data_IF_009083733279
#
_entry.id   IF_009083733279
#
_cell.length_a   1.000
_cell.length_b   1.000
_cell.length_c   1.000
_cell.angle_alpha   90.00
_cell.angle_beta   90.00
_cell.angle_gamma   90.00
#
_symmetry.space_group_name_H-M   'P 1'
#
loop_
_entity.id
_entity.type
_entity.pdbx_description
1 polymer ?
#
# COMPACT_ATOMS: atom_id res chain seq x y z
N UNK A 1 6.11 8.69 14.51
CA UNK A 1 5.04 8.53 13.04
C UNK A 1 5.46 10.18 12.85
N UNK A 2 5.65 10.29 11.44
CA UNK A 2 6.09 11.90 10.80
C UNK A 2 4.54 12.15 10.04
N UNK A 3 4.53 13.92 9.90
CA UNK A 3 3.21 13.79 9.20
C UNK A 3 3.10 13.68 8.11
N UNK A 4 4.07 13.30 7.39
CA UNK A 4 3.83 12.39 5.81
C UNK A 4 3.39 11.17 5.78
N UNK A 5 3.76 10.20 7.08
CA UNK A 5 3.54 8.81 7.08
C UNK A 5 2.00 8.66 7.77
N UNK A 6 1.47 9.45 8.50
CA UNK A 6 0.08 10.05 9.23
C UNK A 6 -0.78 10.18 7.78
N UNK A 7 -0.67 11.18 6.86
CA UNK A 7 -1.02 11.14 5.36
C UNK A 7 -1.34 10.17 4.53
N UNK A 8 -0.08 9.35 4.74
CA UNK A 8 -0.09 8.13 3.50
C UNK A 8 -0.71 6.91 4.40
N UNK A 9 -0.89 7.05 5.63
CA UNK A 9 -2.09 6.15 6.27
C UNK A 9 -3.35 5.98 6.39
N UNK A 10 -4.34 7.50 6.27
CA UNK A 10 -4.96 7.43 5.49
C UNK A 10 -5.33 7.64 4.12
N UNK A 11 -4.27 7.62 3.20
CA UNK A 11 -4.47 6.97 2.08
C UNK A 11 -4.76 5.70 2.21
N UNK A 12 -3.80 4.67 2.49
CA UNK A 12 -3.89 3.33 2.56
C UNK A 12 -5.45 3.01 2.95
N UNK A 13 -5.88 3.68 4.10
CA UNK A 13 -6.94 2.97 5.15
C UNK A 13 -8.12 2.97 3.43
N UNK A 14 -8.17 4.41 2.68
CA UNK A 14 -9.28 4.90 1.43
C UNK A 14 -8.67 3.28 0.74
N UNK A 15 -7.66 3.55 0.29
CA UNK A 15 -7.41 1.94 -1.00
C UNK A 15 -7.81 1.33 -0.65
N UNK A 16 -7.60 0.60 0.85
CA UNK A 16 -8.17 -1.28 1.12
C UNK A 16 -9.48 -0.79 0.89
N UNK A 17 -10.16 -0.11 1.73
CA UNK A 17 -11.71 0.18 2.09
C UNK A 17 -12.45 -0.11 0.83
N UNK A 18 -11.56 0.86 -0.31
CA UNK A 18 -12.03 0.25 -1.60
C UNK A 18 -11.96 -0.59 -2.53
N UNK A 19 -10.55 -1.49 -2.34
CA UNK A 19 -10.11 -2.87 -2.53
C UNK A 19 -10.96 -3.60 -2.00
N UNK A 20 -11.58 -3.67 -0.62
CA UNK A 20 -12.15 -4.23 0.06
C UNK A 20 -13.65 -4.07 -0.43
N UNK A 21 -14.13 -3.39 -1.06
CA UNK A 21 -15.89 -2.80 -1.63
C UNK A 21 -15.60 -3.71 -2.90
N UNK A 22 -14.78 -2.97 -3.36
CA UNK A 22 -15.09 -3.79 -5.20
C UNK A 22 -14.62 -5.42 -5.10
N UNK A 23 -14.23 -6.16 -4.45
CA UNK A 23 -14.48 -7.92 -4.38
C UNK A 23 -15.48 -8.09 -3.58
N UNK A 24 -16.37 -8.94 -4.67
CA UNK A 24 -17.00 -9.84 -3.93
C UNK A 24 -16.79 -10.52 -2.64
N UNK A 25 -17.39 -10.81 -1.68
CA UNK A 25 -16.72 -12.02 0.13
C UNK A 25 -16.96 -13.03 -0.57
N UNK A 26 -15.57 -13.48 -1.58
CA UNK A 26 -15.96 -14.55 -1.87
C UNK A 26 -13.88 -15.04 -1.31
N UNK A 27 -13.98 -16.38 -0.96
CA UNK A 27 -12.71 -17.19 -0.06
C UNK A 27 -11.78 -17.30 -0.94
N UNK A 28 -11.73 -17.03 -2.27
CA UNK A 28 -11.12 -17.33 -3.27
C UNK A 28 -10.11 -15.86 -3.57
N UNK A 29 -10.87 -14.33 -3.16
CA UNK A 29 -10.38 -13.32 -3.83
C UNK A 29 -8.90 -12.94 -2.75
N UNK A 30 -8.05 -12.32 -3.22
CA UNK A 30 -6.64 -12.14 -2.91
C UNK A 30 -7.07 -10.88 -1.73
N UNK A 31 -6.13 -11.20 -0.29
CA UNK A 31 -6.66 -9.79 0.79
C UNK A 31 -6.38 -7.94 -0.44
N UNK A 32 -7.19 -7.49 0.04
CA UNK A 32 -6.98 -5.69 -0.25
C UNK A 32 -5.88 -5.54 -0.47
N UNK A 33 -4.83 -5.87 0.63
CA UNK A 33 -3.63 -5.52 0.39
C UNK A 33 -2.64 -5.98 -0.87
N UNK A 34 -3.05 -6.94 -1.16
CA UNK A 34 -2.52 -7.78 -2.23
C UNK A 34 -2.42 -7.30 -3.37
N UNK A 35 -4.13 -6.75 -3.73
CA UNK A 35 -4.73 -6.06 -4.67
C UNK A 35 -4.21 -4.40 -5.04
N UNK A 36 -3.81 -3.81 -3.48
CA UNK A 36 -3.38 -2.66 -4.02
C UNK A 36 -1.86 -3.07 -3.94
N UNK A 37 -0.94 -3.38 -3.57
CA UNK A 37 0.21 -3.92 -4.06
C UNK A 37 0.25 -4.14 -5.28
N UNK A 38 -0.35 -4.78 -6.10
CA UNK A 38 -0.39 -5.12 -7.65
C UNK A 38 -0.75 -4.42 -8.32
N UNK A 39 -1.63 -3.72 -8.01
CA UNK A 39 -1.69 -2.51 -8.51
C UNK A 39 -1.04 -1.54 -9.07
N UNK A 40 -0.16 -1.18 -7.30
CA UNK A 40 0.89 -0.57 -7.58
C UNK A 40 1.87 -0.84 -8.38
N UNK A 41 1.61 -2.33 -8.39
CA UNK A 41 2.89 -2.59 -9.19
C UNK A 41 3.67 -2.00 -10.69
N UNK A 42 2.25 -2.05 -11.53
CA UNK A 42 2.79 -1.64 -12.73
C UNK A 42 3.60 -0.20 -13.05
N UNK A 43 2.71 0.66 -12.72
CA UNK A 43 3.21 2.25 -12.13
C UNK A 43 4.86 2.74 -11.46
N UNK A 44 4.53 1.89 -10.39
CA UNK A 44 6.35 1.94 -9.32
C UNK A 44 7.53 1.23 -10.25
N UNK A 45 7.18 -0.28 -11.11
CA UNK A 45 7.93 -0.82 -11.95
C UNK A 45 8.17 -0.14 -13.39
N UNK A 46 7.45 0.71 -13.99
CA UNK A 46 8.12 1.59 -14.88
C UNK A 46 8.66 2.63 -14.35
N UNK A 47 9.07 2.93 -12.95
CA UNK A 47 10.17 4.48 -12.64
C UNK A 47 11.00 3.63 -12.22
N UNK A 48 11.34 2.29 -11.31
CA UNK A 48 12.13 1.73 -10.35
C UNK A 48 12.74 0.40 -11.14
N UNK A 49 11.74 -0.20 -12.17
CA UNK A 49 12.35 -1.27 -12.76
C UNK A 49 11.23 -2.43 -11.88
N UNK A 50 11.14 -3.78 -12.46
CA UNK A 50 10.83 -4.39 -11.18
C UNK A 50 11.46 -5.15 -10.01
N UNK A 51 12.83 -5.44 -10.29
CA UNK A 51 13.56 -5.44 -8.95
C UNK A 51 13.62 -4.02 -7.99
N UNK A 52 13.52 -3.23 -8.33
CA UNK A 52 13.46 -1.78 -8.03
C UNK A 52 11.66 -1.74 -6.62
N UNK A 53 10.65 -2.15 -7.68
CA UNK A 53 9.54 -2.25 -6.70
C UNK A 53 9.73 -3.60 -5.73
N UNK A 54 9.98 -4.93 -5.83
CA UNK A 54 10.31 -5.95 -5.09
C UNK A 54 11.11 -5.36 -3.73
N UNK A 55 12.57 -4.83 -4.33
CA UNK A 55 13.01 -3.87 -2.98
C UNK A 55 12.38 -3.02 -2.37
N UNK A 56 11.66 -2.36 -2.37
CA UNK A 56 10.53 -1.02 -1.84
C UNK A 56 10.06 -2.31 -0.91
N UNK A 57 8.96 -2.91 -1.69
CA UNK A 57 7.94 -3.77 -0.90
C UNK A 57 8.43 -4.75 0.05
N UNK A 58 9.64 -5.58 0.10
CA UNK A 58 10.02 -6.08 0.70
C UNK A 58 11.17 -5.39 2.14
N UNK A 59 11.73 -3.57 1.80
CA UNK A 59 11.60 -2.86 2.91
C UNK A 59 10.74 -2.31 3.43
N UNK A 60 9.52 -2.15 3.06
CA UNK A 60 8.07 -1.63 3.42
C UNK A 60 7.45 -2.45 4.21
N UNK A 61 7.74 -3.70 4.22
CA UNK A 61 7.42 -5.00 4.93
C UNK A 61 8.04 -5.63 6.07
N UNK A 62 9.56 -5.19 5.36
CA UNK A 62 10.74 -4.69 7.12
C UNK A 62 10.30 -4.13 7.80
N UNK A 63 9.79 -2.77 7.64
CA UNK A 63 9.35 -1.39 8.35
C UNK A 63 7.87 -1.97 9.04
N UNK A 64 7.05 -2.75 8.26
CA UNK A 64 5.55 -2.56 8.70
C UNK A 64 5.96 -3.69 9.96
N UNK A 65 6.77 -4.44 10.10
CA UNK A 65 6.78 -5.95 10.63
C UNK A 65 7.61 -5.40 12.08
N UNK A 66 8.10 -4.45 12.16
CA UNK A 66 8.84 -3.65 13.44
C UNK A 66 7.34 -3.35 13.96
N UNK A 67 6.45 -2.30 13.30
CA UNK A 67 5.39 -1.77 14.09
C UNK A 67 3.96 -2.99 14.21
N UNK A 68 3.70 -4.04 13.47
CA UNK A 68 2.60 -4.92 13.80
C UNK A 68 3.28 -6.05 13.40
N UNK A 69 4.03 -7.16 14.29
CA UNK A 69 4.31 -8.24 13.94
C UNK A 69 3.31 -9.18 13.29
N UNK A 70 2.41 -9.11 13.26
CA UNK A 70 1.09 -9.94 12.39
C UNK A 70 1.87 -10.33 11.05
N UNK A 71 2.22 -9.31 10.81
CA UNK A 71 2.98 -8.87 9.43
C UNK A 71 3.64 -10.04 9.09
N UNK A 72 4.20 -10.94 9.90
CA UNK A 72 4.95 -12.00 9.58
C UNK A 72 4.49 -13.26 8.72
N UNK A 73 3.51 -12.88 8.37
CA UNK A 73 2.29 -14.01 7.87
C UNK A 73 2.40 -13.40 6.48
N UNK A 74 3.00 -11.91 6.04
CA UNK A 74 2.98 -11.86 4.39
C UNK A 74 4.07 -12.21 3.97
N UNK A 75 4.56 -13.10 3.01
CA UNK A 75 5.67 -12.87 2.25
C UNK A 75 5.72 -12.03 0.92
N UNK A 76 6.99 -11.57 0.40
CA UNK A 76 7.25 -11.10 -0.78
C UNK A 76 7.69 -11.96 -1.79
N UNK A 77 7.00 -12.68 -2.84
CA UNK A 77 7.64 -13.48 -3.40
C UNK A 77 8.45 -13.44 -4.77
N UNK A 78 9.53 -14.22 -5.02
CA UNK A 78 10.62 -13.77 -5.95
C UNK A 78 10.13 -12.25 -7.65
N UNK A 79 8.75 -13.35 -7.65
CA UNK A 79 7.90 -12.04 -9.17
C UNK A 79 7.97 -10.68 -8.40
N UNK A 80 7.95 -10.46 -7.41
CA UNK A 80 7.59 -9.67 -6.67
C UNK A 80 6.03 -9.53 -5.89
N UNK A 81 5.49 -10.69 -5.96
CA UNK A 81 4.14 -10.73 -5.21
C UNK A 81 3.77 -10.68 -4.04
N UNK A 82 2.84 -10.45 -3.06
CA UNK A 82 2.42 -10.37 -2.11
C UNK A 82 1.43 -12.09 -1.75
N UNK A 83 2.45 -12.65 -0.94
CA UNK A 83 1.29 -13.76 -0.34
C UNK A 83 1.25 -13.45 0.94
N UNK A 84 0.01 -13.49 1.33
CA UNK A 84 -0.52 -14.06 2.77
C UNK A 84 -0.34 -15.39 3.26
N UNK A 85 0.83 -15.79 3.78
CA UNK A 85 0.25 -17.02 4.37
C UNK A 85 -0.91 -17.21 5.44
N UNK A 86 -1.77 -17.84 5.37
CA UNK A 86 -2.97 -18.16 6.35
C UNK A 86 -2.91 -19.35 7.27
N UNK A 87 -1.38 -20.14 7.03
CA UNK A 87 -1.36 -21.53 8.07
C UNK A 87 -1.59 -21.03 9.27
N UNK A 88 -2.44 -21.19 10.07
CA UNK A 88 -3.00 -20.53 11.67
C UNK A 88 -3.13 -19.53 12.01
N UNK A 89 -3.82 -18.74 11.24
CA UNK A 89 -4.20 -17.08 11.20
C UNK A 89 -5.45 -17.30 11.18
N UNK A 90 -6.84 -17.13 11.60
CA UNK A 90 -8.05 -16.98 11.26
C UNK A 90 -8.83 -16.05 10.70
N UNK A 91 -7.86 -15.17 10.71
CA UNK A 91 -7.83 -13.68 9.37
C UNK A 91 -8.62 -13.87 8.02
N UNK A 92 -9.31 -15.04 7.96
CA UNK A 92 -10.34 -14.83 7.23
C UNK A 92 -11.39 -13.79 6.34
N UNK A 93 -11.31 -12.55 7.60
CA UNK A 93 -12.03 -11.48 7.09
C UNK A 93 -11.44 -10.48 6.75
N UNK A 94 -11.83 -9.90 5.91
CA UNK A 94 -11.51 -9.17 4.62
C UNK A 94 -11.29 -7.56 5.98
N UNK A 95 -11.88 -7.44 6.96
CA UNK A 95 -11.86 -6.51 7.94
C UNK A 95 -10.45 -6.54 8.76
N UNK A 96 -10.48 -7.78 9.32
CA UNK A 96 -9.34 -7.80 10.19
C UNK A 96 -7.70 -7.57 9.47
N UNK A 97 -7.92 -7.90 8.33
CA UNK A 97 -6.62 -7.53 7.34
C UNK A 97 -6.40 -6.00 7.15
N UNK A 98 -7.28 -4.91 7.30
CA UNK A 98 -7.00 -3.59 6.82
C UNK A 98 -6.16 -2.84 7.74
N UNK A 99 -6.04 -3.09 9.23
CA UNK A 99 -5.27 -2.64 9.85
C UNK A 99 -3.21 -2.70 9.64
N UNK A 100 -3.18 -3.90 9.66
CA UNK A 100 -2.04 -4.58 8.95
C UNK A 100 -1.79 -4.42 8.13
N UNK A 101 -2.38 -4.29 6.86
CA UNK A 101 -2.85 -3.82 5.11
C UNK A 101 -2.26 -2.53 5.69
N UNK A 102 -2.81 -1.89 6.18
CA UNK A 102 -2.55 -0.13 6.15
C UNK A 102 -1.59 -0.07 6.14
N UNK A 103 -0.93 0.03 7.49
CA UNK A 103 0.99 -0.22 7.82
C UNK A 103 1.57 -0.16 6.49
N UNK A 104 1.14 -1.30 6.11
CA UNK A 104 2.37 -2.02 5.10
C UNK A 104 2.62 -0.96 3.72
N UNK A 105 0.99 -0.86 3.37
CA UNK A 105 1.14 0.55 2.50
C UNK A 105 1.41 1.93 2.41
N UNK A 106 1.36 1.83 3.92
CA UNK A 106 1.89 3.48 4.42
C UNK A 106 3.32 3.43 4.55
N UNK A 107 3.85 2.18 4.86
CA UNK A 107 5.49 2.05 4.71
C UNK A 107 6.25 2.33 3.12
N UNK A 108 4.94 1.63 2.13
CA UNK A 108 5.56 1.14 0.93
C UNK A 108 5.40 3.40 0.48
N UNK A 109 4.24 3.97 0.62
CA UNK A 109 3.70 5.12 -0.31
C UNK A 109 4.78 6.09 0.55
N UNK A 110 5.16 6.02 2.31
CA UNK A 110 6.35 6.71 2.84
C UNK A 110 7.60 6.53 2.47
N UNK A 111 8.20 5.11 1.44
CA UNK A 111 9.12 5.05 1.05
C UNK A 111 9.50 5.57 -0.23
N UNK A 112 8.32 5.83 -1.21
CA UNK A 112 7.86 6.58 -2.22
C UNK A 112 7.94 7.50 -2.20
N UNK A 113 7.45 8.55 -1.17
CA UNK A 113 7.49 9.57 -0.95
C UNK A 113 8.90 10.69 -0.43
N UNK A 114 9.44 9.81 -0.06
CA UNK A 114 11.30 9.50 0.69
C UNK A 114 12.40 10.19 -0.37
N UNK A 115 11.50 9.17 -1.59
CA UNK A 115 12.72 8.92 -2.52
C UNK A 115 12.20 10.01 -3.58
N UNK A 116 10.90 9.68 -4.43
CA UNK A 116 10.69 10.31 -5.22
C UNK A 116 9.84 11.67 -4.99
N UNK A 117 9.76 12.20 -4.00
CA UNK A 117 8.63 13.02 -3.43
C UNK A 117 7.24 12.61 -3.26
N UNK A 118 6.61 13.74 -2.28
CA UNK A 118 5.23 13.29 -2.03
C UNK A 118 4.18 13.58 -3.47
N UNK A 119 4.63 14.38 -3.74
CA UNK A 119 3.41 14.79 -5.12
C UNK A 119 3.61 13.97 -6.00
N UNK A 120 4.39 13.07 -6.42
CA UNK A 120 4.96 12.54 -7.33
C UNK A 120 4.22 10.64 -7.26
N UNK A 121 4.45 10.72 -5.66
CA UNK A 121 3.57 9.39 -5.12
C UNK A 121 2.28 9.62 -5.37
N UNK A 122 1.91 10.63 -5.11
CA UNK A 122 0.18 11.08 -5.30
C UNK A 122 -0.21 11.19 -6.11
N UNK A 123 0.52 11.83 -7.62
CA UNK A 123 0.11 11.48 -9.28
C UNK A 123 0.46 9.99 -8.79
N UNK A 124 0.85 9.07 -9.22
CA UNK A 124 0.86 7.56 -9.37
C UNK A 124 -0.73 6.84 -8.60
N UNK A 125 -0.47 7.46 -7.53
CA UNK A 125 -1.74 6.89 -6.67
C UNK A 125 -3.16 7.43 -7.89
N UNK A 126 -3.07 8.56 -8.22
CA UNK A 126 -4.44 9.12 -8.76
C UNK A 126 -4.19 8.04 -10.35
N UNK A 127 -3.30 8.09 -10.83
CA UNK A 127 -3.32 7.47 -12.42
C UNK A 127 -3.94 5.84 -11.83
N UNK A 128 -3.40 4.74 -10.85
CA UNK A 128 -3.72 3.86 -10.66
C UNK A 128 -5.03 4.26 -10.20
N UNK A 129 -5.64 4.54 -9.63
CA UNK A 129 -6.79 4.91 -9.04
C UNK A 129 -7.61 6.37 -9.45
N UNK A 130 -7.84 6.58 -10.38
CA UNK A 130 -8.49 8.20 -11.12
C UNK A 130 -9.83 8.51 -10.35
N UNK A 131 -10.95 7.53 -9.53
CA UNK A 131 -11.55 7.84 -9.13
C UNK A 131 -11.35 7.80 -7.00
N UNK A 132 -10.22 8.01 -7.08
CA UNK A 132 -9.72 8.60 -6.12
C UNK A 132 -9.91 10.21 -5.29
N UNK A 133 -10.86 10.50 -4.51
CA UNK A 133 -10.92 12.26 -4.36
C UNK A 133 -9.45 12.70 -4.15
N UNK A 134 -9.63 13.69 -5.03
CA UNK A 134 -8.39 14.34 -5.24
C UNK A 134 -7.82 14.52 -4.11
N UNK A 135 -6.68 13.91 -3.59
CA UNK A 135 -6.05 13.72 -2.67
C UNK A 135 -5.21 15.08 -2.82
N UNK A 136 -5.97 16.63 -2.24
CA UNK A 136 -5.35 17.91 -2.22
C UNK A 136 -3.61 17.62 -1.79
N UNK A 137 -2.94 18.26 -3.29
CA UNK A 137 -1.34 18.18 -2.75
C UNK A 137 -1.88 19.69 -2.21
N UNK A 138 -1.47 19.66 -1.12
CA UNK A 138 -1.67 21.31 -0.54
C UNK A 138 -0.03 22.22 -1.07
N UNK A 139 -0.92 22.58 -2.21
CA UNK A 139 0.14 23.48 -2.88
C UNK A 139 -0.07 25.27 -2.41
N UNK A 140 0.27 25.01 -1.12
CA UNK A 140 0.28 26.37 -0.28
C UNK A 140 1.13 27.09 -0.45
N UNK A 141 1.11 27.34 -2.26
CA UNK A 141 2.00 28.57 -2.80
C UNK A 141 0.38 29.56 -2.86
N UNK A 142 -0.47 30.49 -1.17
CA UNK A 142 -0.96 31.46 -1.63
C UNK A 142 0.10 32.50 -0.81
N UNK A 143 0.72 33.54 -1.26
CA UNK A 143 0.75 34.73 -1.39
C UNK A 143 -0.64 35.43 -1.26
N UNK A 144 -1.04 35.81 -0.33
CA UNK A 144 -2.12 37.23 -0.30
C UNK A 144 -1.59 38.13 1.56
#
# INVERSE_FOLDING_TARGET
MNRTNLRMLGIAYELLAREASTGEPSDLQPPAVVRVAEKLRGPISMLVGATGFRALLTRSLSLARAQVPALSAIQVKPDGALEWNTVGNSARTNGEAVKPGAILITELLGLLSHSIGEAMTLRLLNDAWPDLPAIKIDSRGKTT
#
